data_IF_764626262369
#
_entry.id   IF_764626262369
#
_cell.length_a   1.000
_cell.length_b   1.000
_cell.length_c   1.000
_cell.angle_alpha   90.00
_cell.angle_beta   90.00
_cell.angle_gamma   90.00
#
_symmetry.space_group_name_H-M   'P 1'
#
loop_
_entity.id
_entity.type
_entity.pdbx_description
1 polymer ?
#
# COMPACT_ATOMS: atom_id res chain seq x y z
N UNK A 1 52.17 32.20 -10.51
CA UNK A 1 50.86 31.24 -10.80
C UNK A 1 50.05 31.55 -11.88
N UNK A 2 49.90 31.72 -12.87
CA UNK A 2 48.93 32.82 -14.07
C UNK A 2 47.78 31.45 -14.29
N UNK A 3 46.89 31.50 -13.90
CA UNK A 3 45.25 30.62 -13.67
C UNK A 3 45.35 31.60 -14.68
N UNK A 4 44.65 30.54 -15.75
CA UNK A 4 44.27 30.51 -17.31
C UNK A 4 43.29 31.69 -17.38
N UNK A 5 43.36 33.33 -17.82
CA UNK A 5 42.05 34.02 -18.04
C UNK A 5 41.27 32.91 -18.59
N UNK A 6 40.69 32.21 -19.41
CA UNK A 6 40.10 31.54 -19.99
C UNK A 6 39.31 30.64 -19.25
N UNK A 7 38.95 30.77 -18.31
CA UNK A 7 37.83 30.01 -17.54
C UNK A 7 36.78 30.59 -16.46
N UNK A 8 37.11 31.93 -16.64
CA UNK A 8 35.94 33.07 -15.99
C UNK A 8 35.23 33.07 -17.14
N UNK A 9 34.03 32.44 -16.76
CA UNK A 9 32.60 33.07 -17.91
C UNK A 9 31.75 34.47 -17.61
N UNK A 10 32.08 34.44 -16.54
CA UNK A 10 30.89 35.88 -15.96
C UNK A 10 31.48 37.10 -16.55
N UNK A 11 30.64 38.06 -16.86
CA UNK A 11 31.47 38.97 -17.26
C UNK A 11 32.08 40.50 -16.43
N UNK A 12 31.14 40.32 -14.74
CA UNK A 12 31.56 40.83 -14.24
C UNK A 12 32.69 40.57 -13.33
N UNK A 13 32.94 39.20 -12.99
CA UNK A 13 34.48 38.59 -12.76
C UNK A 13 35.26 38.68 -13.76
N UNK A 14 35.07 38.64 -14.91
CA UNK A 14 36.18 39.27 -16.40
C UNK A 14 36.63 40.88 -15.50
N UNK A 15 35.47 41.77 -15.52
CA UNK A 15 35.88 43.27 -15.83
C UNK A 15 36.76 43.14 -14.33
N UNK A 16 36.58 42.64 -13.15
CA UNK A 16 37.29 42.50 -11.83
C UNK A 16 38.47 42.52 -12.30
N UNK A 17 38.79 41.15 -12.80
CA UNK A 17 40.32 41.01 -13.22
C UNK A 17 40.89 41.63 -13.64
N UNK A 18 40.09 42.20 -15.23
CA UNK A 18 40.88 42.99 -15.48
C UNK A 18 41.74 44.63 -15.08
N UNK A 19 40.37 44.86 -14.46
CA UNK A 19 40.69 46.19 -13.26
C UNK A 19 41.67 45.77 -12.15
N UNK A 20 42.20 44.42 -11.81
CA UNK A 20 42.84 43.57 -10.50
C UNK A 20 44.29 44.09 -11.00
N UNK A 21 44.63 43.75 -12.86
CA UNK A 21 45.66 43.39 -13.79
C UNK A 21 45.74 44.97 -14.11
N UNK A 22 44.97 46.02 -14.22
CA UNK A 22 45.26 47.07 -14.73
C UNK A 22 45.79 47.67 -13.49
N UNK A 23 45.51 47.82 -12.16
CA UNK A 23 45.94 48.36 -10.67
C UNK A 23 47.44 47.90 -10.60
N UNK A 24 47.35 46.67 -10.79
CA UNK A 24 48.46 46.03 -10.37
C UNK A 24 49.36 46.73 -11.16
N UNK A 25 49.04 46.68 -12.25
CA UNK A 25 50.09 46.89 -13.22
C UNK A 25 51.06 48.41 -13.13
N UNK A 26 49.62 49.24 -12.78
CA UNK A 26 49.88 50.78 -12.56
C UNK A 26 51.03 51.00 -10.76
N UNK A 27 50.48 50.01 -10.42
CA UNK A 27 51.20 49.78 -9.07
C UNK A 27 52.75 49.92 -9.62
N UNK A 28 53.41 48.56 -10.09
CA UNK A 28 54.27 48.22 -10.66
C UNK A 28 55.05 49.40 -11.31
N UNK A 29 53.93 50.01 -12.14
CA UNK A 29 54.89 51.15 -12.79
C UNK A 29 55.39 52.67 -11.62
N UNK A 30 54.28 52.63 -10.75
CA UNK A 30 54.83 53.88 -9.90
C UNK A 30 55.64 53.36 -9.06
N UNK A 31 56.00 51.89 -9.12
CA UNK A 31 57.10 51.56 -7.65
C UNK A 31 58.58 51.60 -8.21
N UNK A 32 58.65 51.32 -9.98
CA UNK A 32 59.49 51.34 -10.61
C UNK A 32 59.69 52.39 -10.98
N UNK A 33 59.34 53.51 -10.81
CA UNK A 33 59.58 55.14 -11.13
C UNK A 33 59.97 55.50 -9.84
N UNK A 34 59.59 55.16 -8.67
CA UNK A 34 60.34 55.38 -7.02
C UNK A 34 62.17 54.77 -6.77
N UNK A 35 61.84 53.75 -7.69
CA UNK A 35 62.86 53.10 -7.51
C UNK A 35 63.99 53.44 -8.10
N UNK A 36 63.61 53.79 -9.28
CA UNK A 36 64.33 54.39 -10.31
C UNK A 36 64.99 55.73 -10.15
N UNK A 37 64.70 56.79 -8.87
CA UNK A 37 64.59 57.89 -8.76
C UNK A 37 65.19 58.24 -7.46
N UNK A 38 66.07 56.99 -7.31
CA UNK A 38 67.12 57.44 -6.31
C UNK A 38 67.71 58.58 -6.19
N UNK A 39 67.77 59.74 -7.35
CA UNK A 39 68.04 60.70 -7.56
C UNK A 39 67.08 62.21 -7.77
N UNK A 40 66.70 63.13 -6.70
CA UNK A 40 65.46 63.64 -6.56
C UNK A 40 65.74 64.47 -7.46
N UNK A 41 65.06 64.40 -8.82
CA UNK A 41 64.63 65.60 -10.25
C UNK A 41 63.63 66.13 -8.91
N UNK A 42 63.81 67.25 -8.23
CA UNK A 42 62.66 67.87 -7.90
C UNK A 42 61.96 69.03 -9.06
N UNK A 43 61.95 68.62 -10.02
CA UNK A 43 61.52 69.58 -11.49
C UNK A 43 59.97 69.86 -11.08
N UNK A 44 59.58 70.71 -11.51
CA UNK A 44 57.75 70.42 -11.68
C UNK A 44 56.94 69.77 -12.50
N UNK A 45 58.27 69.27 -13.64
CA UNK A 45 56.97 68.77 -14.03
C UNK A 45 57.13 67.49 -13.70
N UNK A 46 58.28 66.59 -13.36
CA UNK A 46 58.15 65.31 -12.50
C UNK A 46 57.79 65.34 -11.32
N UNK A 47 57.13 66.18 -10.72
CA UNK A 47 56.34 66.14 -9.77
C UNK A 47 54.95 66.02 -10.77
N UNK A 48 54.33 66.70 -11.16
CA UNK A 48 53.11 66.70 -12.00
C UNK A 48 52.59 65.49 -12.52
N UNK A 49 53.87 64.86 -13.13
CA UNK A 49 53.65 63.30 -13.40
C UNK A 49 53.37 62.61 -12.98
N UNK A 50 54.17 62.66 -11.81
CA UNK A 50 53.86 61.58 -10.30
C UNK A 50 52.25 61.78 -10.28
N UNK A 51 52.15 63.55 -9.97
CA UNK A 51 50.46 63.65 -9.19
C UNK A 51 49.49 62.80 -10.10
N UNK A 52 49.88 63.13 -11.34
CA UNK A 52 48.73 62.19 -12.82
C UNK A 52 48.60 60.90 -12.38
N UNK A 53 50.12 59.87 -12.49
CA UNK A 53 49.86 58.59 -12.09
C UNK A 53 48.94 58.57 -11.09
N UNK A 54 49.54 58.68 -9.34
CA UNK A 54 48.89 58.46 -8.68
C UNK A 54 47.19 58.69 -8.51
N UNK A 55 46.87 59.83 -9.13
CA UNK A 55 45.33 59.75 -9.38
C UNK A 55 44.65 59.16 -10.39
N UNK A 56 45.53 58.80 -11.33
CA UNK A 56 44.96 57.46 -12.08
C UNK A 56 44.90 55.52 -11.33
N UNK A 57 45.62 56.16 -10.64
CA UNK A 57 45.97 54.62 -9.56
C UNK A 57 44.80 54.74 -8.70
N UNK A 58 44.52 55.89 -8.37
CA UNK A 58 43.39 55.83 -7.24
C UNK A 58 42.10 55.78 -7.99
N UNK A 59 42.20 56.36 -9.02
CA UNK A 59 40.75 56.23 -10.14
C UNK A 59 40.24 54.68 -10.25
N UNK A 60 41.02 54.06 -10.90
CA UNK A 60 41.03 52.16 -11.02
C UNK A 60 40.81 51.67 -9.57
N UNK A 61 41.37 52.03 -8.67
CA UNK A 61 41.23 51.19 -7.56
C UNK A 61 40.04 51.61 -6.66
N UNK A 62 39.37 52.76 -7.13
CA UNK A 62 37.85 53.07 -6.64
C UNK A 62 36.97 51.83 -7.49
N UNK A 63 37.21 51.82 -8.70
CA UNK A 63 36.48 51.10 -9.55
C UNK A 63 36.36 49.53 -9.06
N UNK A 64 37.70 49.32 -8.82
CA UNK A 64 37.68 47.58 -8.35
C UNK A 64 37.24 47.09 -7.14
N UNK A 65 36.95 48.24 -6.23
CA UNK A 65 36.62 48.28 -5.27
C UNK A 65 35.13 48.02 -5.29
N UNK A 66 34.30 48.76 -6.33
CA UNK A 66 33.17 49.00 -6.61
C UNK A 66 32.45 47.85 -7.36
N UNK A 67 33.62 47.22 -8.23
CA UNK A 67 33.05 45.87 -8.82
C UNK A 67 33.39 44.68 -8.15
N UNK A 68 33.90 44.81 -6.66
CA UNK A 68 34.18 43.63 -6.33
C UNK A 68 33.31 43.85 -5.27
N UNK A 69 32.72 44.89 -4.78
CA UNK A 69 31.76 44.25 -3.49
C UNK A 69 30.30 44.11 -4.60
N UNK A 70 30.07 44.56 -5.64
CA UNK A 70 28.79 43.88 -6.47
C UNK A 70 29.18 42.41 -6.65
N UNK A 71 30.34 42.01 -7.29
CA UNK A 71 30.55 41.04 -6.71
C UNK A 71 30.18 39.54 -5.69
N UNK A 72 30.64 39.84 -4.69
CA UNK A 72 30.42 39.33 -3.17
C UNK A 72 29.19 39.80 -3.41
N UNK A 73 28.36 40.73 -3.51
CA UNK A 73 26.89 40.64 -3.45
C UNK A 73 26.08 39.56 -4.64
N UNK A 74 26.36 39.81 -5.54
CA UNK A 74 25.68 38.55 -6.56
C UNK A 74 26.50 37.06 -6.01
N UNK A 75 27.30 37.19 -5.49
CA UNK A 75 27.75 35.84 -5.06
C UNK A 75 26.81 35.23 -4.08
N UNK A 76 26.63 36.41 -2.87
CA UNK A 76 25.75 36.02 -2.05
C UNK A 76 23.77 35.48 -2.51
N UNK A 77 23.28 36.45 -3.92
CA UNK A 77 22.21 36.41 -4.03
C UNK A 77 22.45 34.82 -4.91
N UNK A 78 22.95 34.80 -5.89
CA UNK A 78 23.04 33.52 -6.03
C UNK A 78 23.05 32.30 -5.10
N UNK A 79 23.72 32.46 -4.28
CA UNK A 79 23.76 31.32 -2.83
C UNK A 79 21.84 31.16 -2.61
N UNK A 80 21.76 32.71 -1.72
CA UNK A 80 20.24 32.64 -1.50
C UNK A 80 19.06 31.63 -2.59
N UNK A 81 19.74 32.57 -3.48
CA UNK A 81 18.44 31.61 -5.06
C UNK A 81 18.52 30.30 -4.72
N UNK A 82 19.81 29.73 -4.68
CA UNK A 82 19.71 28.20 -4.83
C UNK A 82 19.45 27.90 -3.71
N UNK A 83 19.58 28.10 -2.72
CA UNK A 83 19.20 27.99 -1.22
C UNK A 83 17.68 27.76 -1.46
N UNK A 84 16.87 28.98 -1.54
CA UNK A 84 15.40 29.05 -1.88
C UNK A 84 14.80 28.02 -2.53
N UNK A 85 15.40 27.66 -4.08
CA UNK A 85 15.03 26.61 -5.03
C UNK A 85 15.56 25.11 -4.34
N UNK A 86 16.52 25.20 -3.56
CA UNK A 86 16.52 23.72 -2.82
C UNK A 86 15.17 23.42 -1.98
N UNK A 87 15.07 24.15 -1.22
CA UNK A 87 14.28 24.46 -0.05
C UNK A 87 12.86 24.00 -0.72
N UNK A 88 12.33 24.49 -1.98
CA UNK A 88 11.01 24.59 -2.41
C UNK A 88 11.11 22.81 -2.74
N UNK A 89 12.12 22.25 -3.64
CA UNK A 89 12.17 21.08 -4.10
C UNK A 89 12.25 20.38 -3.03
N UNK A 90 12.50 20.40 -1.87
CA UNK A 90 12.24 19.54 -0.91
C UNK A 90 10.86 19.65 -0.34
N UNK A 91 10.33 20.56 0.03
CA UNK A 91 9.20 20.52 0.14
C UNK A 91 7.95 20.08 -0.76
N UNK A 92 8.49 20.17 -2.06
CA UNK A 92 7.39 19.49 -3.17
C UNK A 92 7.84 17.74 -2.93
N UNK A 93 9.45 17.52 -2.93
CA UNK A 93 9.68 15.81 -2.55
C UNK A 93 8.77 15.36 -1.26
N UNK A 94 8.87 16.44 -0.15
CA UNK A 94 8.12 15.39 1.08
C UNK A 94 6.33 15.07 0.60
N UNK A 95 6.05 16.57 -0.11
CA UNK A 95 4.54 16.20 -0.45
C UNK A 95 4.48 15.35 -1.44
N UNK A 96 5.42 15.04 -2.25
CA UNK A 96 5.13 13.88 -3.50
C UNK A 96 5.42 12.50 -2.66
N UNK A 97 6.09 12.32 -1.24
CA UNK A 97 6.08 11.21 -0.78
C UNK A 97 5.27 11.00 0.26
N UNK A 98 4.50 11.85 0.51
CA UNK A 98 2.97 12.07 0.81
C UNK A 98 1.60 11.17 0.41
N UNK A 99 1.61 11.63 -0.84
CA UNK A 99 0.77 11.18 -1.96
C UNK A 99 1.01 10.02 -2.40
N UNK A 100 2.63 9.23 -2.25
CA UNK A 100 2.53 7.78 -2.40
C UNK A 100 2.55 6.92 -1.45
N UNK A 101 2.60 7.34 -0.18
CA UNK A 101 2.38 6.95 0.60
C UNK A 101 0.65 6.67 0.93
N UNK A 102 -0.27 7.55 0.94
CA UNK A 102 -2.01 7.72 0.41
C UNK A 102 -1.92 6.68 -0.62
N UNK A 103 -1.56 7.27 -1.71
CA UNK A 103 -1.81 6.03 -2.44
C UNK A 103 -1.66 4.22 -2.26
N UNK A 104 -0.25 4.06 -1.74
CA UNK A 104 -0.19 2.68 -1.62
C UNK A 104 -1.19 2.01 -0.49
N UNK A 105 -1.66 2.95 0.82
CA UNK A 105 -2.78 2.92 1.70
C UNK A 105 -3.99 2.48 1.16
N UNK A 106 -4.06 3.19 0.12
CA UNK A 106 -5.56 3.14 -0.57
C UNK A 106 -5.81 2.18 -1.60
N UNK A 107 -4.53 1.92 -2.00
CA UNK A 107 -4.43 0.64 -3.14
C UNK A 107 -4.83 -0.60 -2.48
N UNK A 108 -4.22 -0.61 -1.28
CA UNK A 108 -4.15 -1.56 0.17
C UNK A 108 -5.38 -2.09 0.46
N UNK A 109 -6.37 -1.22 0.66
CA UNK A 109 -7.78 -0.92 1.24
C UNK A 109 -8.20 -1.61 0.37
N UNK A 110 -8.33 -1.27 -1.41
CA UNK A 110 -8.75 -1.88 -2.16
C UNK A 110 -8.66 -3.02 -2.47
N UNK A 111 -7.53 -3.68 -2.26
CA UNK A 111 -6.90 -5.09 -2.59
C UNK A 111 -7.75 -5.66 -1.41
N UNK A 112 -7.72 -5.33 0.21
CA UNK A 112 -8.68 -5.45 1.17
C UNK A 112 -9.72 -6.17 0.76
N UNK A 113 -10.56 -5.05 0.06
CA UNK A 113 -11.91 -4.76 0.30
C UNK A 113 -12.10 -5.90 -1.34
N UNK A 114 -11.57 -5.88 -2.39
CA UNK A 114 -11.87 -6.91 -3.19
C UNK A 114 -11.63 -8.20 -2.75
N UNK A 115 -10.35 -9.11 -2.00
CA UNK A 115 -10.32 -10.07 -1.47
C UNK A 115 -10.69 -10.20 -0.06
N UNK A 116 -12.06 -9.96 -0.12
CA UNK A 116 -13.23 -9.98 0.93
C UNK A 116 -13.92 -11.18 0.52
N UNK A 117 -13.49 -12.24 1.72
CA UNK A 117 -14.08 -13.84 1.33
C UNK A 117 -15.74 -13.21 1.90
N UNK A 118 -16.58 -13.53 0.07
CA UNK A 118 -17.63 -14.07 0.06
C UNK A 118 -17.81 -15.10 0.93
N UNK A 119 -19.06 -15.54 2.00
CA UNK A 119 -19.46 -16.94 2.01
C UNK A 119 -20.22 -17.68 1.23
N UNK A 120 -20.98 -16.61 0.07
CA UNK A 120 -21.84 -16.71 -0.94
C UNK A 120 -21.13 -17.74 -2.08
N UNK A 121 -19.86 -17.70 -2.28
CA UNK A 121 -19.00 -18.34 -3.50
C UNK A 121 -18.41 -19.54 -2.80
N UNK A 122 -18.91 -19.55 -1.55
CA UNK A 122 -18.28 -21.16 -1.29
C UNK A 122 -19.59 -22.38 -1.27
N UNK A 123 -20.58 -21.99 -1.59
CA UNK A 123 -22.22 -22.64 -1.68
C UNK A 123 -22.07 -23.22 -2.25
N UNK A 124 -22.72 -24.68 -2.01
CA UNK A 124 -22.15 -25.45 -3.52
C UNK A 124 -24.04 -24.86 -3.76
N UNK A 125 -24.41 -24.42 -4.81
CA UNK A 125 -25.05 -23.65 -5.90
C UNK A 125 -25.16 -24.74 -6.76
N UNK A 126 -26.50 -24.89 -6.89
CA UNK A 126 -26.91 -25.44 -8.36
C UNK A 126 -26.29 -24.68 -9.32
N UNK A 127 -25.68 -25.37 -10.66
CA UNK A 127 -25.16 -24.41 -12.29
C UNK A 127 -26.49 -23.40 -11.94
N UNK A 128 -26.05 -22.53 -13.15
CA UNK A 128 -26.99 -21.59 -13.89
C UNK A 128 -27.57 -21.83 -14.55
N UNK A 129 -27.05 -22.86 -15.44
CA UNK A 129 -27.74 -23.62 -16.77
C UNK A 129 -28.98 -24.56 -15.82
N UNK A 130 -28.98 -25.05 -15.31
CA UNK A 130 -29.92 -25.85 -14.04
C UNK A 130 -31.06 -25.15 -13.78
N UNK A 131 -30.38 -23.60 -12.83
CA UNK A 131 -31.72 -22.96 -12.07
C UNK A 131 -32.37 -21.94 -13.08
N UNK A 132 -31.91 -21.71 -14.54
CA UNK A 132 -32.45 -20.95 -15.59
C UNK A 132 -33.52 -22.06 -16.63
N UNK A 133 -33.28 -22.97 -16.21
CA UNK A 133 -34.20 -24.11 -16.86
C UNK A 133 -35.51 -23.83 -15.94
N UNK A 134 -35.36 -24.18 -15.05
CA UNK A 134 -36.21 -24.51 -13.72
C UNK A 134 -37.17 -22.64 -13.53
N UNK A 135 -35.92 -21.73 -13.81
CA UNK A 135 -36.88 -20.48 -13.61
C UNK A 135 -36.06 -19.42 -14.87
N UNK A 136 -37.17 -20.02 -16.38
CA UNK A 136 -36.62 -19.08 -17.50
C UNK A 136 -37.12 -18.02 -17.48
N UNK A 137 -37.82 -17.14 -16.38
CA UNK A 137 -38.19 -15.42 -16.57
C UNK A 137 -36.80 -14.83 -15.67
N UNK A 138 -36.08 -15.43 -15.44
CA UNK A 138 -34.61 -14.52 -15.03
C UNK A 138 -33.59 -14.81 -15.79
N UNK A 139 -33.53 -15.19 -16.92
CA UNK A 139 -32.71 -15.20 -17.99
C UNK A 139 -32.04 -13.80 -18.47
N UNK A 140 -33.30 -12.82 -18.44
CA UNK A 140 -32.63 -11.48 -19.03
C UNK A 140 -32.22 -10.76 -17.61
N UNK A 141 -32.41 -11.14 -16.37
CA UNK A 141 -32.06 -10.66 -14.85
C UNK A 141 -30.60 -10.13 -15.29
N UNK A 142 -30.35 -8.88 -14.39
CA UNK A 142 -28.83 -8.45 -14.05
C UNK A 142 -28.11 -9.69 -12.77
N UNK A 143 -26.75 -9.41 -13.45
CA UNK A 143 -26.21 -10.82 -12.33
C UNK A 143 -26.43 -11.23 -11.28
N UNK A 144 -26.02 -9.40 -10.24
CA UNK A 144 -26.47 -9.61 -8.83
C UNK A 144 -28.22 -10.14 -8.71
N UNK A 145 -29.09 -9.30 -9.20
CA UNK A 145 -30.57 -10.25 -8.96
C UNK A 145 -30.42 -11.90 -9.22
N UNK A 146 -29.65 -12.24 -10.35
CA UNK A 146 -29.70 -13.81 -10.52
C UNK A 146 -29.13 -15.03 -9.11
N UNK A 147 -27.84 -13.56 -8.96
CA UNK A 147 -27.47 -14.73 -7.79
C UNK A 147 -27.91 -14.46 -6.97
N UNK A 148 -28.94 -13.40 -5.90
CA UNK A 148 -29.99 -13.19 -5.12
C UNK A 148 -31.15 -14.26 -4.93
N UNK A 149 -31.53 -14.46 -6.71
CA UNK A 149 -32.37 -15.64 -6.77
C UNK A 149 -31.85 -17.01 -6.40
N UNK A 150 -30.64 -17.35 -7.18
CA UNK A 150 -30.10 -18.53 -7.03
C UNK A 150 -29.83 -19.28 -5.52
N UNK A 151 -29.64 -17.94 -4.75
CA UNK A 151 -29.21 -18.21 -3.03
C UNK A 151 -30.45 -18.47 -2.19
N UNK A 152 -31.49 -17.36 -2.84
CA UNK A 152 -33.25 -17.99 -2.41
C UNK A 152 -33.80 -19.30 -2.47
N UNK A 153 -33.78 -19.74 -3.81
CA UNK A 153 -34.01 -20.58 -3.96
C UNK A 153 -33.14 -21.87 -2.85
N UNK A 154 -31.87 -21.92 -3.42
CA UNK A 154 -30.86 -22.99 -2.61
C UNK A 154 -31.20 -22.81 -1.14
N UNK A 155 -31.78 -21.80 -0.51
CA UNK A 155 -32.31 -21.38 1.12
C UNK A 155 -33.66 -22.22 1.24
N UNK A 156 -34.34 -22.05 0.12
CA UNK A 156 -35.92 -22.66 0.22
C UNK A 156 -35.77 -24.49 0.31
N UNK A 157 -34.78 -24.96 -0.78
CA UNK A 157 -34.45 -25.53 -1.15
C UNK A 157 -34.15 -26.91 0.02
N UNK A 158 -33.03 -26.23 0.87
CA UNK A 158 -32.75 -26.40 2.45
C UNK A 158 -33.74 -26.35 3.45
N UNK A 159 -34.40 -25.81 3.39
CA UNK A 159 -35.24 -25.33 4.32
C UNK A 159 -36.00 -26.93 4.35
N UNK A 160 -36.43 -27.24 3.17
CA UNK A 160 -37.47 -27.89 2.36
C UNK A 160 -36.63 -29.84 2.89
N UNK A 161 -35.42 -29.40 2.48
CA UNK A 161 -34.89 -30.95 2.73
C UNK A 161 -34.92 -31.24 4.61
N UNK A 162 -34.73 -30.00 5.28
CA UNK A 162 -34.62 -30.34 6.86
C UNK A 162 -36.07 -30.58 7.59
N UNK A 163 -37.20 -29.74 6.81
CA UNK A 163 -38.71 -30.24 7.30
C UNK A 163 -38.69 -31.94 6.78
N UNK A 164 -38.10 -32.57 5.90
CA UNK A 164 -38.46 -33.77 5.62
C UNK A 164 -37.29 -34.71 6.28
N UNK A 165 -36.19 -34.17 6.37
CA UNK A 165 -35.45 -34.91 7.14
C UNK A 165 -36.20 -35.10 8.85
N UNK A 166 -36.29 -34.06 9.39
CA UNK A 166 -36.91 -34.04 10.52
C UNK A 166 -38.35 -34.65 10.74
N UNK A 167 -39.03 -34.83 9.71
CA UNK A 167 -40.69 -36.03 9.44
C UNK A 167 -39.97 -37.39 9.35
N UNK A 168 -38.85 -37.83 8.68
CA UNK A 168 -38.46 -39.19 8.64
C UNK A 168 -37.54 -39.80 9.52
N UNK A 169 -36.46 -38.76 10.61
CA UNK A 169 -36.73 -38.97 11.51
C UNK A 169 -37.51 -39.20 12.86
N UNK A 170 -38.66 -38.40 12.82
CA UNK A 170 -39.93 -38.96 13.86
C UNK A 170 -40.21 -40.19 13.35
N UNK A 171 -41.00 -40.40 11.71
CA UNK A 171 -40.90 -41.95 11.49
C UNK A 171 -40.32 -43.10 11.78
N UNK A 172 -38.66 -42.70 11.59
CA UNK A 172 -37.51 -43.49 12.36
C UNK A 172 -37.88 -44.20 13.75
N UNK A 173 -37.76 -43.14 14.01
CA UNK A 173 -38.16 -43.46 15.66
C UNK A 173 -39.03 -43.94 15.84
N UNK A 174 -40.67 -43.23 15.90
CA UNK A 174 -41.70 -44.69 15.73
C UNK A 174 -41.53 -45.60 15.48
N UNK A 175 -41.02 -46.41 14.33
CA UNK A 175 -41.08 -47.03 13.66
C UNK A 175 -40.16 -48.04 15.05
N UNK A 176 -38.95 -47.41 15.13
CA UNK A 176 -37.91 -47.96 16.16
C UNK A 176 -38.51 -49.09 17.57
N UNK A 177 -39.95 -47.74 18.09
CA UNK A 177 -40.59 -47.46 19.26
C UNK A 177 -41.43 -48.93 19.15
N UNK A 178 -42.15 -48.82 18.09
CA UNK A 178 -43.02 -50.09 17.69
C UNK A 178 -42.42 -51.12 17.69
N UNK A 179 -41.29 -51.49 16.89
CA UNK A 179 -40.17 -52.97 16.70
C UNK A 179 -40.21 -53.15 18.29
N UNK A 180 -39.52 -52.49 18.98
CA UNK A 180 -39.25 -52.80 20.29
C UNK A 180 -40.52 -53.30 21.57
N UNK A 181 -41.62 -52.12 21.22
CA UNK A 181 -42.98 -53.23 21.74
C UNK A 181 -43.04 -54.50 20.96
N UNK A 182 -43.42 -54.65 19.84
CA UNK A 182 -43.55 -56.14 19.33
C UNK A 182 -42.41 -56.82 19.72
N UNK A 183 -41.02 -56.59 19.94
CA UNK A 183 -40.18 -57.71 20.01
C UNK A 183 -40.51 -57.80 21.67
N UNK A 184 -40.81 -56.92 22.44
CA UNK A 184 -40.86 -57.15 24.01
C UNK A 184 -42.80 -58.20 24.04
N UNK A 185 -43.52 -58.05 23.22
CA UNK A 185 -44.44 -58.54 23.04
C UNK A 185 -44.84 -60.33 22.51
N UNK A 186 -43.84 -60.29 21.59
CA UNK A 186 -43.04 -61.57 21.24
C UNK A 186 -42.62 -62.43 22.57
N UNK A 187 -41.85 -61.79 22.95
CA UNK A 187 -40.97 -62.29 24.45
C UNK A 187 -41.74 -63.07 24.96
N UNK A 188 -42.75 -62.12 25.57
CA UNK A 188 -43.89 -62.28 26.55
C UNK A 188 -44.78 -63.30 26.03
N UNK A 189 -45.34 -63.34 24.71
CA UNK A 189 -46.13 -64.77 24.14
C UNK A 189 -45.03 -66.03 24.21
N UNK A 190 -43.87 -65.77 23.59
CA UNK A 190 -43.09 -66.97 23.66
C UNK A 190 -42.97 -67.67 25.55
N UNK A 191 -42.68 -66.98 25.63
CA UNK A 191 -42.59 -67.37 27.52
C UNK A 191 -44.13 -68.15 27.84
N UNK A 192 -45.22 -67.64 27.52
CA UNK A 192 -46.46 -67.73 27.85
C UNK A 192 -47.28 -69.16 26.97
N UNK A 193 -46.35 -69.46 25.91
CA UNK A 193 -46.31 -70.79 25.26
C UNK A 193 -45.52 -71.67 25.72
N UNK A 194 -44.35 -71.37 26.25
CA UNK A 194 -43.30 -72.42 27.04
C UNK A 194 -44.01 -72.92 28.39
N UNK A 195 -44.60 -72.00 29.28
CA UNK A 195 -45.18 -72.33 30.00
C UNK A 195 -46.24 -73.31 29.99
N UNK A 196 -47.35 -72.91 28.91
CA UNK A 196 -48.11 -73.83 28.32
C UNK A 196 -47.64 -75.04 28.18
N UNK A 197 -46.84 -75.18 27.24
CA UNK A 197 -46.33 -76.82 27.04
C UNK A 197 -45.33 -77.24 27.78
N UNK A 198 -44.99 -76.34 29.28
CA UNK A 198 -44.53 -77.32 30.40
C UNK A 198 -45.50 -77.84 31.35
N UNK A 199 -46.66 -77.07 31.23
CA UNK A 199 -47.93 -77.61 31.49
C UNK A 199 -48.50 -78.46 30.90
N UNK A 200 -49.00 -78.40 29.57
CA UNK A 200 -49.07 -79.64 28.68
C UNK A 200 -48.14 -81.21 29.43
N UNK A 201 -47.10 -81.24 28.83
CA UNK A 201 -46.36 -81.93 29.22
C UNK A 201 -46.81 -82.59 30.64
N UNK A 202 -47.04 -82.14 31.81
CA UNK A 202 -46.52 -82.45 33.06
C UNK A 202 -48.37 -82.97 33.26
N UNK A 203 -49.60 -82.60 32.41
CA UNK A 203 -50.81 -83.12 31.97
C UNK A 203 -50.83 -84.45 31.33
N UNK A 204 -49.89 -84.67 30.25
CA UNK A 204 -49.44 -85.99 29.79
C UNK A 204 -48.74 -86.91 30.34
N UNK A 205 -47.93 -86.89 31.98
CA UNK A 205 -47.53 -87.53 32.14
C UNK A 205 -48.51 -87.81 33.57
N UNK A 206 -49.15 -87.06 33.78
CA UNK A 206 -50.55 -87.71 34.88
C UNK A 206 -51.65 -88.26 34.08
N UNK A 207 -52.04 -88.06 32.79
CA UNK A 207 -52.70 -89.09 31.73
C UNK A 207 -51.68 -90.33 31.69
N UNK A 208 -50.95 -90.53 31.28
CA UNK A 208 -50.34 -91.02 31.08
C UNK A 208 -50.16 -92.34 31.86
N UNK A 209 -50.31 -91.77 32.92
CA UNK A 209 -49.98 -92.77 34.03
C UNK A 209 -51.14 -93.24 34.62
N UNK A 210 -52.36 -92.41 34.53
CA UNK A 210 -53.83 -93.32 34.18
C UNK A 210 -54.20 -94.36 33.30
N UNK A 211 -53.65 -94.18 32.32
CA UNK A 211 -53.76 -95.11 31.07
C UNK A 211 -53.14 -96.74 31.35
N UNK A 212 -51.93 -96.51 32.31
CA UNK A 212 -51.60 -98.09 32.62
C UNK A 212 -51.56 -98.58 33.99
N UNK A 213 -52.60 -98.04 34.32
CA UNK A 213 -53.39 -99.23 35.50
C UNK A 213 -54.62 -99.58 35.02
N UNK A 214 -54.88 -100.91 33.85
CA UNK A 214 -55.57 -101.68 34.22
C UNK A 214 -54.43 -103.14 33.90
#
# INVERSE_FOLDING_TARGET
>A
MTYSQDSITDPSLKECLELSVQTRDYCNKILSQIEANEVVDDSPSSKAERSKDLKRLLAVMAQLKTVHRMNVMNARDSKQDSVSARQEVDRLHLQLQNLYYEQRHLRGEIAACRDFPHKYTELPLISEEDFLEENPELRDADPHTLMIARLRHEKTAREQLEVERKQLLQKKQALVTEIKKRKDDLSRTGKAIEKISADFRALSVTLGSSLGSV
#
